data_IF_062829870985
#
_entry.id   IF_062829870985
#
_cell.length_a   1.000
_cell.length_b   1.000
_cell.length_c   1.000
_cell.angle_alpha   90.00
_cell.angle_beta   90.00
_cell.angle_gamma   90.00
#
_symmetry.space_group_name_H-M   'P 1'
#
loop_
_entity.id
_entity.type
_entity.pdbx_description
1 polymer ?
#
# COMPACT_ATOMS: atom_id res chain seq x y z
N UNK A 1 -11.36 -6.74 13.72
CA UNK A 1 -12.02 -5.67 14.96
C UNK A 1 -13.75 -6.34 14.90
N UNK A 2 -14.58 -7.16 13.54
CA UNK A 2 -16.22 -7.59 14.67
C UNK A 2 -15.30 -9.19 15.72
N UNK A 3 -14.16 -9.59 15.56
CA UNK A 3 -13.69 -10.99 16.16
C UNK A 3 -13.65 -10.44 17.39
N UNK A 4 -12.90 -8.90 17.73
CA UNK A 4 -12.59 -8.16 18.80
C UNK A 4 -13.58 -7.69 19.75
N UNK A 5 -14.90 -7.56 18.89
CA UNK A 5 -15.94 -6.73 19.52
C UNK A 5 -16.61 -8.21 20.22
N UNK A 6 -16.88 -9.19 19.19
CA UNK A 6 -17.75 -10.14 19.97
C UNK A 6 -16.54 -10.75 20.81
N UNK A 7 -15.54 -10.92 20.82
CA UNK A 7 -14.84 -11.25 22.28
C UNK A 7 -15.03 -10.32 23.66
N UNK A 8 -14.72 -9.06 23.33
CA UNK A 8 -15.37 -8.38 24.31
C UNK A 8 -16.74 -7.87 24.74
N UNK A 9 -17.71 -8.86 24.13
CA UNK A 9 -18.84 -8.53 24.34
C UNK A 9 -19.79 -7.38 23.58
N UNK A 10 -19.10 -6.14 23.14
CA UNK A 10 -19.26 -5.05 22.58
C UNK A 10 -20.17 -5.23 21.45
N UNK A 11 -22.22 -4.77 21.73
CA UNK A 11 -22.93 -4.65 20.66
C UNK A 11 -22.38 -3.86 19.72
N UNK A 12 -22.64 -4.48 18.54
CA UNK A 12 -22.23 -2.79 16.96
C UNK A 12 -23.60 -2.17 17.54
N UNK A 13 -24.46 -2.41 17.77
CA UNK A 13 -25.43 -1.50 17.97
C UNK A 13 -25.15 -0.20 18.46
N UNK A 14 -24.39 -0.39 19.60
CA UNK A 14 -23.77 1.12 20.76
C UNK A 14 -22.42 1.62 20.14
N UNK A 15 -21.73 1.52 19.17
CA UNK A 15 -20.93 1.73 18.41
C UNK A 15 -21.18 3.15 17.21
N UNK A 16 -21.33 4.49 17.91
CA UNK A 16 -21.55 5.60 17.50
C UNK A 16 -20.50 5.97 15.93
N UNK A 17 -19.46 5.28 16.27
CA UNK A 17 -17.52 5.58 15.13
C UNK A 17 -17.16 4.55 14.96
N UNK A 18 -17.22 4.01 13.34
CA UNK A 18 -16.14 3.40 13.22
C UNK A 18 -15.70 4.21 12.07
N UNK A 19 -14.03 3.93 11.87
CA UNK A 19 -13.00 3.97 11.44
C UNK A 19 -12.18 3.32 10.87
N UNK A 20 -11.97 2.64 9.35
CA UNK A 20 -11.98 1.36 9.05
C UNK A 20 -10.44 1.54 7.91
N UNK A 21 -9.61 0.82 8.56
CA UNK A 21 -8.14 1.10 7.80
C UNK A 21 -7.78 -0.60 7.33
N UNK A 22 -7.59 -0.17 6.34
CA UNK A 22 -7.01 -1.71 5.04
C UNK A 22 -5.89 -1.75 4.27
N UNK A 23 -4.88 -2.64 4.42
CA UNK A 23 -4.12 -2.83 3.47
C UNK A 23 -4.57 -3.60 2.13
N UNK A 24 -5.97 -4.00 1.56
CA UNK A 24 -6.17 -4.24 0.38
C UNK A 24 -5.42 -3.86 -0.41
N UNK A 25 -5.55 -2.39 -0.96
CA UNK A 25 -5.38 -1.72 -1.96
C UNK A 25 -3.97 -1.84 -2.28
N UNK A 26 -2.59 -1.64 -1.49
CA UNK A 26 -1.27 -1.88 -1.53
C UNK A 26 -0.80 -3.26 -1.81
N UNK A 27 -1.57 -4.32 -1.13
CA UNK A 27 -1.63 -6.16 -1.67
C UNK A 27 -1.88 -6.32 -3.06
N UNK A 28 -3.38 -5.66 -3.50
CA UNK A 28 -3.85 -6.04 -4.68
C UNK A 28 -2.65 -5.31 -5.63
N UNK A 29 -2.00 -3.68 -5.76
CA UNK A 29 -1.12 -3.57 -6.52
C UNK A 29 0.37 -4.21 -6.47
N UNK A 30 0.57 -4.63 -5.35
CA UNK A 30 2.03 -5.45 -5.28
C UNK A 30 2.04 -7.10 -5.73
N UNK A 31 0.81 -7.63 -5.13
CA UNK A 31 0.67 -8.97 -5.66
C UNK A 31 0.16 -8.87 -7.21
N UNK A 32 0.24 -7.96 -7.40
CA UNK A 32 -0.50 -8.28 -8.78
C UNK A 32 -2.14 -8.94 -8.91
N UNK A 33 -2.99 -8.79 -8.36
CA UNK A 33 -4.13 -9.08 -8.35
C UNK A 33 -5.39 -8.05 -7.57
N UNK A 34 -4.98 -7.59 -8.97
CA UNK A 34 -6.34 -6.56 -9.39
C UNK A 34 -7.58 -7.21 -10.21
N UNK A 35 -8.03 -6.01 -10.88
CA UNK A 35 -9.25 -6.58 -11.75
C UNK A 35 -8.01 -6.49 -13.39
N UNK A 36 -8.93 -7.29 -13.97
CA UNK A 36 -8.76 -6.78 -15.32
C UNK A 36 -9.21 -5.86 -16.50
N UNK A 37 -7.94 -4.64 -16.43
CA UNK A 37 -8.72 -3.36 -16.84
C UNK A 37 -7.70 -2.83 -17.80
N UNK A 38 -8.77 -2.44 -18.71
CA UNK A 38 -8.49 -1.48 -19.77
C UNK A 38 -7.71 -0.17 -19.19
N UNK A 39 -7.33 0.65 -20.35
CA UNK A 39 -7.38 2.05 -20.84
C UNK A 39 -7.80 2.73 -21.57
N UNK A 40 -8.80 3.34 -21.83
CA UNK A 40 -8.85 4.36 -22.73
C UNK A 40 -8.56 5.74 -22.80
N UNK A 41 -7.65 6.12 -23.96
CA UNK A 41 -6.85 7.66 -23.74
C UNK A 41 -6.66 7.81 -25.45
N UNK A 42 -6.40 9.22 -25.67
CA UNK A 42 -6.38 10.20 -26.63
C UNK A 42 -5.26 9.44 -28.04
N UNK A 43 -5.93 9.62 -28.90
CA UNK A 43 -5.40 8.83 -29.97
C UNK A 43 -4.08 9.41 -29.75
N UNK A 44 -2.96 8.63 -30.05
CA UNK A 44 -1.33 8.93 -30.34
C UNK A 44 -0.95 8.79 -28.70
N UNK A 45 -1.54 8.37 -27.97
CA UNK A 45 -1.38 8.27 -25.93
C UNK A 45 -1.24 7.14 -25.36
N UNK A 46 -1.56 6.01 -26.45
CA UNK A 46 -1.49 4.72 -25.48
C UNK A 46 -0.24 4.01 -25.07
N UNK A 47 0.95 4.94 -25.17
CA UNK A 47 2.45 4.03 -25.03
C UNK A 47 2.55 5.23 -23.72
N UNK A 48 1.77 5.67 -22.79
CA UNK A 48 2.13 6.85 -22.20
C UNK A 48 2.44 5.88 -20.82
N UNK A 49 1.83 5.47 -20.38
CA UNK A 49 2.76 4.38 -19.63
C UNK A 49 4.06 3.31 -19.43
N UNK A 50 3.89 3.09 -20.78
CA UNK A 50 5.07 2.50 -21.39
C UNK A 50 6.55 3.60 -21.16
N UNK A 51 6.49 4.96 -21.79
CA UNK A 51 7.38 5.55 -21.63
C UNK A 51 7.66 5.97 -20.09
N UNK A 52 6.50 6.49 -19.71
CA UNK A 52 7.21 6.67 -17.88
C UNK A 52 7.70 7.64 -17.58
N UNK A 53 7.82 8.65 -18.92
CA UNK A 53 8.83 9.77 -18.76
C UNK A 53 9.92 9.92 -19.15
N UNK A 54 10.34 8.69 -19.49
CA UNK A 54 11.70 8.34 -19.36
C UNK A 54 12.67 8.83 -18.29
N UNK A 55 12.30 8.85 -17.35
CA UNK A 55 13.44 8.97 -15.79
C UNK A 55 13.54 7.84 -15.61
N UNK A 56 15.11 7.76 -15.76
CA UNK A 56 15.32 6.77 -14.19
C UNK A 56 15.40 6.94 -13.05
N UNK A 57 14.66 6.08 -12.03
CA UNK A 57 15.06 6.27 -10.65
C UNK A 57 16.49 5.78 -10.24
N UNK A 58 16.85 5.01 -11.05
CA UNK A 58 18.26 4.72 -10.37
C UNK A 58 19.14 5.07 -11.47
N UNK A 59 19.59 6.27 -11.63
CA UNK A 59 20.47 6.86 -12.53
C UNK A 59 22.00 6.14 -12.84
N UNK A 60 22.47 5.26 -11.46
CA UNK A 60 23.48 4.22 -12.10
C UNK A 60 23.57 3.05 -12.37
N UNK A 61 22.52 2.87 -12.15
CA UNK A 61 22.10 1.18 -12.09
C UNK A 61 22.14 0.99 -13.74
N UNK A 62 23.00 0.32 -14.68
CA UNK A 62 22.90 0.41 -15.74
C UNK A 62 21.78 -0.88 -16.36
N UNK A 63 21.58 -1.63 -15.15
CA UNK A 63 20.67 -2.91 -15.14
C UNK A 63 19.16 -2.65 -14.87
N UNK A 64 18.92 -1.09 -14.79
CA UNK A 64 17.80 -0.73 -14.36
C UNK A 64 16.85 -1.47 -15.57
N UNK A 65 15.40 -1.82 -14.43
CA UNK A 65 14.93 -2.11 -15.61
C UNK A 65 13.41 -0.91 -14.75
N UNK A 66 12.65 -0.73 -15.82
CA UNK A 66 11.06 0.05 -15.76
C UNK A 66 10.37 -0.83 -14.98
N UNK A 67 9.43 -0.09 -14.49
CA UNK A 67 7.98 -0.63 -13.79
C UNK A 67 7.14 -1.13 -14.72
N UNK A 68 6.77 -2.50 -14.79
CA UNK A 68 5.92 -3.02 -15.94
C UNK A 68 4.60 -2.60 -15.71
N UNK A 69 3.62 -1.84 -16.84
CA UNK A 69 2.77 -1.10 -16.70
C UNK A 69 1.54 -1.87 -15.99
N UNK A 70 0.40 -1.75 -15.04
CA UNK A 70 -0.89 -2.65 -14.72
C UNK A 70 -1.52 -2.89 -15.74
N UNK A 71 -1.74 -2.34 -16.99
CA UNK A 71 -2.19 -2.71 -18.23
C UNK A 71 -2.02 -2.87 -19.25
N UNK A 72 -1.64 -4.05 -19.99
CA UNK A 72 -0.60 -4.47 -20.87
C UNK A 72 -1.60 -3.83 -22.02
N UNK A 73 0.03 -3.85 -23.18
CA UNK A 73 -0.60 -2.79 -24.40
C UNK A 73 -1.81 -3.01 -24.94
N UNK A 74 -2.34 -4.32 -25.58
CA UNK A 74 -3.28 -4.72 -26.02
C UNK A 74 -4.57 -3.89 -25.84
N UNK A 75 -4.93 -3.87 -23.97
CA UNK A 75 -5.84 -3.12 -23.54
C UNK A 75 -5.69 -1.64 -23.92
N UNK A 76 -4.57 -1.01 -24.19
CA UNK A 76 -4.60 0.69 -24.22
C UNK A 76 -5.52 0.68 -25.59
N UNK A 77 -6.07 1.09 -25.42
CA UNK A 77 -7.15 1.35 -26.49
C UNK A 77 -7.58 3.02 -26.70
N UNK A 78 -7.18 3.15 -27.99
CA UNK A 78 -7.29 5.00 -27.99
C UNK A 78 -8.83 5.21 -28.52
N UNK A 79 -9.02 6.60 -28.60
CA UNK A 79 -10.14 7.22 -29.16
C UNK A 79 -10.20 8.20 -29.90
N UNK A 80 -10.40 8.81 -30.88
CA UNK A 80 -10.40 9.95 -31.63
C UNK A 80 -11.10 10.89 -30.83
N UNK A 81 -10.29 11.53 -30.54
CA UNK A 81 -10.90 13.20 -29.40
C UNK A 81 -9.14 14.28 -29.40
N UNK A 82 -9.60 15.29 -29.11
CA UNK A 82 -8.77 16.12 -29.05
C UNK A 82 -8.95 17.20 -27.83
N UNK A 83 -8.80 17.80 -26.81
CA UNK A 83 -8.57 18.49 -26.32
C UNK A 83 -7.50 19.75 -25.93
N UNK A 84 -7.30 21.16 -26.13
CA UNK A 84 -6.83 21.82 -26.22
C UNK A 84 -5.86 22.24 -24.55
N UNK A 85 -5.36 22.89 -24.22
CA UNK A 85 -4.48 23.34 -22.76
C UNK A 85 -5.57 24.63 -22.42
N UNK A 86 -6.11 24.87 -23.43
CA UNK A 86 -7.18 25.86 -22.91
C UNK A 86 -8.26 25.37 -23.06
N UNK A 87 -8.50 24.10 -22.92
CA UNK A 87 -9.99 23.56 -22.64
C UNK A 87 -10.94 23.62 -24.01
N UNK A 88 -10.51 24.39 -24.99
CA UNK A 88 -11.16 24.30 -26.16
C UNK A 88 -10.95 22.75 -26.92
N UNK A 89 -12.07 22.51 -27.57
CA UNK A 89 -12.49 21.08 -28.13
C UNK A 89 -11.66 21.29 -29.64
N UNK A 90 -10.54 20.81 -29.99
CA UNK A 90 -9.46 20.67 -30.85
C UNK A 90 -10.17 19.51 -31.94
N UNK A 91 -10.67 18.77 -31.37
CA UNK A 91 -11.03 17.28 -31.98
C UNK A 91 -12.31 16.62 -31.57
N UNK A 92 -13.78 16.62 -31.70
CA UNK A 92 -14.82 16.07 -31.15
C UNK A 92 -14.54 14.80 -31.39
N UNK A 93 -15.36 14.31 -29.95
CA UNK A 93 -15.48 12.84 -29.73
C UNK A 93 -15.81 11.74 -30.69
N UNK A 94 -15.37 10.66 -31.11
CA UNK A 94 -15.58 9.71 -32.58
C UNK A 94 -16.45 8.89 -32.05
N UNK A 95 -17.76 9.01 -31.50
CA UNK A 95 -18.14 7.55 -30.70
C UNK A 95 -18.29 6.82 -31.37
N UNK A 96 -17.96 6.41 -32.99
CA UNK A 96 -17.92 5.59 -33.33
C UNK A 96 -16.80 3.99 -32.87
N UNK A 97 -15.94 5.10 -32.50
CA UNK A 97 -14.51 4.24 -32.36
C UNK A 97 -15.20 3.82 -30.37
N UNK A 98 -15.80 4.29 -30.05
CA UNK A 98 -16.20 3.71 -28.50
C UNK A 98 -16.94 2.37 -28.70
N UNK A 99 -17.80 2.51 -29.56
CA UNK A 99 -18.63 1.11 -29.95
C UNK A 99 -17.64 -0.10 -29.81
N UNK A 100 -16.46 -0.10 -31.10
CA UNK A 100 -15.70 -1.03 -31.28
C UNK A 100 -14.57 -1.10 -30.09
N UNK A 101 -14.48 0.09 -29.53
CA UNK A 101 -13.30 -0.41 -28.01
C UNK A 101 -14.50 -1.00 -27.04
N UNK A 102 -15.57 -1.12 -27.12
CA UNK A 102 -16.51 -2.16 -26.08
C UNK A 102 -16.55 -2.60 -26.28
N UNK A 103 -16.70 -3.77 -27.39
CA UNK A 103 -16.93 -4.84 -28.32
C UNK A 103 -15.21 -5.71 -27.86
N UNK A 104 -14.05 -4.56 -28.47
CA UNK A 104 -13.17 -5.45 -27.82
C UNK A 104 -12.90 -5.89 -26.21
N UNK A 105 -13.44 -4.33 -25.72
CA UNK A 105 -12.94 -5.11 -24.10
C UNK A 105 -14.08 -6.10 -23.88
N UNK A 106 -14.74 -6.61 -24.15
CA UNK A 106 -15.95 -8.07 -24.19
C UNK A 106 -15.54 -8.94 -24.65
N UNK A 107 -15.12 -9.12 -25.46
CA UNK A 107 -14.05 -10.16 -26.05
C UNK A 107 -12.84 -10.67 -25.24
N UNK A 108 -12.47 -9.46 -24.38
CA UNK A 108 -11.00 -9.90 -23.62
C UNK A 108 -11.75 -9.80 -21.77
N UNK A 109 -12.93 -9.74 -22.08
CA UNK A 109 -13.75 -9.90 -20.82
C UNK A 109 -12.58 -9.00 -19.45
N UNK A 110 -13.05 -7.09 -19.98
CA UNK A 110 -12.21 -6.71 -19.35
C UNK A 110 -13.03 -5.95 -18.03
N UNK A 111 -12.79 -6.38 -16.89
CA UNK A 111 -13.81 -6.16 -15.76
C UNK A 111 -13.70 -4.41 -15.17
N UNK A 112 -12.44 -3.45 -15.46
CA UNK A 112 -12.49 -2.56 -14.87
C UNK A 112 -11.89 -1.87 -16.18
N UNK A 113 -12.03 -0.06 -16.33
CA UNK A 113 -12.00 0.64 -17.17
C UNK A 113 -11.46 2.36 -16.80
N UNK A 114 -10.31 2.34 -17.20
CA UNK A 114 -9.50 3.68 -16.80
C UNK A 114 -9.94 4.50 -17.92
N UNK A 115 -10.09 5.54 -17.60
CA UNK A 115 -10.78 6.86 -18.70
C UNK A 115 -9.99 7.48 -18.67
N UNK A 116 -8.51 8.03 -19.18
CA UNK A 116 -7.52 9.37 -19.10
C UNK A 116 -7.27 9.97 -20.14
N UNK A 117 -7.93 11.23 -20.54
CA UNK A 117 -7.79 11.97 -21.87
C UNK A 117 -7.24 12.87 -21.73
N UNK A 118 -6.37 13.35 -22.78
CA UNK A 118 -5.35 14.64 -22.36
C UNK A 118 -5.95 15.97 -22.26
N UNK A 119 -5.69 17.10 -21.90
CA UNK A 119 -5.92 17.81 -20.96
C UNK A 119 -7.41 17.71 -20.68
N UNK A 120 -8.47 16.34 -19.79
CA UNK A 120 -9.24 16.24 -19.58
C UNK A 120 -9.50 16.93 -17.81
N UNK A 121 -8.31 17.31 -17.54
CA UNK A 121 -8.22 18.15 -16.21
C UNK A 121 -8.65 19.49 -16.40
N UNK A 122 -8.60 19.79 -17.63
CA UNK A 122 -8.59 21.30 -17.68
C UNK A 122 -10.13 21.38 -18.38
N UNK A 123 -10.71 20.46 -19.25
CA UNK A 123 -12.40 20.40 -19.71
C UNK A 123 -12.58 18.69 -19.59
N UNK A 124 -13.81 17.94 -18.77
CA UNK A 124 -13.74 16.62 -18.20
C UNK A 124 -14.54 16.72 -19.56
N UNK A 125 -14.99 17.38 -20.42
CA UNK A 125 -16.32 16.89 -21.29
C UNK A 125 -16.41 15.80 -22.38
N UNK A 126 -15.47 15.04 -22.88
CA UNK A 126 -15.36 13.96 -23.49
C UNK A 126 -15.07 12.74 -22.39
N UNK A 127 -14.75 12.42 -20.77
CA UNK A 127 -14.51 11.42 -20.37
C UNK A 127 -15.81 11.72 -19.87
N UNK A 128 -16.70 12.58 -19.68
CA UNK A 128 -17.89 12.36 -18.87
C UNK A 128 -18.81 11.84 -20.10
N UNK A 129 -18.95 12.12 -21.44
CA UNK A 129 -19.65 11.36 -22.42
C UNK A 129 -19.06 9.59 -22.68
N UNK A 130 -17.76 9.92 -22.63
CA UNK A 130 -17.64 8.44 -22.63
C UNK A 130 -17.82 7.65 -21.16
N UNK A 131 -17.84 7.86 -20.02
CA UNK A 131 -18.16 7.62 -18.48
C UNK A 131 -19.63 7.30 -19.20
N UNK A 132 -20.63 8.05 -19.27
CA UNK A 132 -22.04 7.95 -19.67
C UNK A 132 -22.57 6.49 -20.86
N UNK A 133 -21.82 7.06 -21.65
CA UNK A 133 -22.06 5.54 -22.85
C UNK A 133 -21.47 4.80 -22.26
N UNK A 134 -20.13 4.06 -21.69
CA UNK A 134 -20.09 3.04 -20.97
C UNK A 134 -20.72 2.62 -19.97
N UNK A 135 -21.64 3.35 -19.04
CA UNK A 135 -22.43 3.01 -17.52
C UNK A 135 -23.41 2.10 -18.75
N UNK A 136 -23.85 3.05 -19.92
CA UNK A 136 -25.17 2.77 -20.64
C UNK A 136 -24.71 1.59 -21.33
N UNK A 137 -24.09 0.94 -22.00
CA UNK A 137 -23.47 -0.01 -22.88
C UNK A 137 -22.44 -1.03 -22.15
N UNK A 138 -21.48 -0.84 -21.32
CA UNK A 138 -21.13 -1.62 -20.55
C UNK A 138 -21.36 -2.01 -18.89
N UNK A 139 -22.23 -1.78 -18.33
CA UNK A 139 -22.86 -1.45 -17.09
C UNK A 139 -21.60 -2.59 -16.05
N UNK A 140 -21.15 -3.93 -16.36
CA UNK A 140 -20.62 -5.08 -15.65
C UNK A 140 -19.18 -4.66 -15.63
N UNK A 141 -18.72 -3.91 -16.58
CA UNK A 141 -17.23 -2.98 -15.80
C UNK A 141 -17.12 -1.87 -15.25
N UNK A 142 -16.57 -1.69 -13.78
CA UNK A 142 -16.21 -0.45 -13.67
C UNK A 142 -15.38 0.43 -14.18
N UNK A 143 -15.60 1.99 -14.12
CA UNK A 143 -15.00 3.06 -14.47
C UNK A 143 -14.55 4.14 -13.52
N UNK A 144 -13.43 4.54 -13.88
CA UNK A 144 -12.50 5.41 -13.31
C UNK A 144 -12.46 6.39 -14.41
N UNK A 145 -13.36 7.66 -14.41
CA UNK A 145 -12.65 8.79 -15.09
C UNK A 145 -11.53 9.66 -14.75
N UNK A 146 -10.60 10.29 -15.07
CA UNK A 146 -9.20 10.75 -14.48
C UNK A 146 -9.57 11.98 -13.64
N UNK A 147 -10.33 13.18 -14.43
CA UNK A 147 -10.74 14.15 -13.63
C UNK A 147 -11.60 13.71 -12.54
N UNK A 148 -12.10 12.75 -12.14
CA UNK A 148 -13.00 12.60 -11.21
C UNK A 148 -11.99 11.98 -9.72
N UNK A 149 -10.56 11.65 -10.25
CA UNK A 149 -9.74 11.06 -9.41
C UNK A 149 -9.08 12.04 -9.02
N UNK A 150 -8.26 12.97 -10.33
CA UNK A 150 -7.09 14.02 -10.49
C UNK A 150 -6.86 14.96 -10.87
N UNK A 151 -7.64 16.32 -10.82
CA UNK A 151 -6.99 17.17 -12.04
C UNK A 151 -5.76 17.94 -12.53
N UNK A 152 -5.14 17.53 -12.50
CA UNK A 152 -3.89 17.69 -12.39
C UNK A 152 -2.87 17.48 -13.46
N UNK A 153 -2.56 18.37 -14.21
CA UNK A 153 -1.88 18.77 -16.06
C UNK A 153 -0.79 17.08 -16.60
N UNK A 154 -0.35 16.56 -15.11
CA UNK A 154 0.76 15.24 -15.02
C UNK A 154 0.12 14.31 -16.17
N UNK A 155 0.58 14.02 -17.53
CA UNK A 155 0.01 13.00 -18.29
C UNK A 155 0.35 11.66 -17.50
N UNK A 156 1.53 11.43 -17.69
CA UNK A 156 1.87 10.15 -16.97
C UNK A 156 1.39 9.54 -15.11
N UNK A 157 1.43 10.93 -14.61
CA UNK A 157 1.56 10.33 -13.27
C UNK A 157 -0.52 10.41 -12.93
N UNK A 158 -1.13 10.96 -13.57
CA UNK A 158 -2.77 10.89 -13.91
C UNK A 158 -2.94 10.07 -14.49
N UNK A 159 -2.65 9.27 -15.51
CA UNK A 159 -2.98 7.63 -15.91
C UNK A 159 -2.29 6.34 -15.56
N UNK A 160 -1.64 7.12 -14.33
CA UNK A 160 -1.19 6.24 -13.83
C UNK A 160 -1.73 5.66 -12.63
N UNK A 161 -2.01 7.15 -11.83
CA UNK A 161 -3.19 7.07 -10.86
C UNK A 161 -4.45 6.67 -11.24
N UNK A 162 -4.84 7.26 -12.50
CA UNK A 162 -6.26 6.24 -12.75
C UNK A 162 -6.24 4.82 -12.98
N UNK A 163 -5.12 4.80 -13.52
CA UNK A 163 -5.64 2.88 -14.08
C UNK A 163 -5.45 2.15 -12.44
N UNK A 164 -4.07 2.89 -11.72
CA UNK A 164 -4.48 2.19 -10.30
C UNK A 164 -5.40 2.22 -9.35
N UNK A 165 -5.83 3.01 -9.82
CA UNK A 165 -7.62 2.92 -9.36
C UNK A 165 -8.83 2.14 -9.91
N UNK A 166 -8.75 2.40 -11.01
CA UNK A 166 -9.88 1.11 -11.93
C UNK A 166 -8.93 -0.66 -11.06
N UNK A 167 -7.94 -0.63 -11.71
CA UNK A 167 -7.14 -1.94 -11.47
C UNK A 167 -7.40 -2.06 -9.57
N UNK A 168 -7.55 -1.67 -8.59
CA UNK A 168 -8.32 -1.93 -7.45
C UNK A 168 -9.75 -2.27 -7.54
N UNK A 169 -10.50 -1.65 -8.42
CA UNK A 169 -11.50 -0.64 -7.86
C UNK A 169 -12.71 -1.97 -7.95
N UNK A 170 -12.63 -2.89 -7.91
CA UNK A 170 -13.61 -4.75 -8.22
C UNK A 170 -13.56 -4.99 -6.54
N UNK A 171 -11.72 -5.11 -6.54
CA UNK A 171 -11.62 -5.66 -5.60
C UNK A 171 -12.14 -5.01 -4.17
N UNK A 172 -11.63 -3.55 -4.13
CA UNK A 172 -12.30 -2.79 -3.06
C UNK A 172 -14.00 -2.81 -3.02
N UNK A 173 -14.85 -3.11 -4.05
CA UNK A 173 -15.97 -2.83 -3.61
C UNK A 173 -16.67 -4.36 -3.66
N UNK A 174 -15.79 -5.29 -3.58
CA UNK A 174 -16.37 -6.72 -2.80
C UNK A 174 -16.03 -6.38 -1.59
N UNK A 175 -14.99 -6.16 -1.02
CA UNK A 175 -14.84 -5.99 0.28
C UNK A 175 -15.20 -5.00 0.79
N UNK A 176 -15.64 -4.09 0.25
CA UNK A 176 -16.32 -2.88 1.68
C UNK A 176 -17.98 -3.57 1.49
N UNK A 177 -18.18 -3.83 0.55
CA UNK A 177 -19.90 -4.10 0.59
C UNK A 177 -19.61 -5.43 1.61
N UNK A 178 -19.18 -6.40 1.45
CA UNK A 178 -19.06 -7.79 2.69
C UNK A 178 -18.73 -7.14 3.48
N UNK A 179 -18.03 -5.92 4.09
CA UNK A 179 -17.78 -5.19 5.67
C UNK A 179 -19.39 -4.54 5.80
N UNK A 180 -19.73 -3.96 4.64
CA UNK A 180 -21.10 -3.29 5.41
C UNK A 180 -22.09 -3.70 5.26
N UNK A 181 -22.60 -5.13 4.74
CA UNK A 181 -23.05 -6.33 4.67
C UNK A 181 -23.37 -7.06 5.96
N UNK A 182 -21.64 -7.27 6.56
CA UNK A 182 -22.02 -8.20 7.89
C UNK A 182 -22.07 -6.96 9.06
N UNK A 183 -21.87 -5.68 8.88
CA UNK A 183 -21.72 -4.92 9.79
C UNK A 183 -23.91 -4.45 10.05
N UNK A 184 -24.53 -4.72 8.90
CA UNK A 184 -26.26 -4.59 8.76
C UNK A 184 -26.48 -5.52 9.44
N UNK A 185 -25.37 -6.70 9.54
CA UNK A 185 -26.60 -8.17 10.12
C UNK A 185 -26.20 -7.74 11.80
N UNK A 186 -25.42 -7.30 11.86
CA UNK A 186 -24.79 -7.31 13.76
C UNK A 186 -25.67 -5.73 13.95
N UNK A 187 -26.54 -5.09 13.30
CA UNK A 187 -27.50 -4.49 13.73
C UNK A 187 -26.70 -2.76 13.74
N UNK A 188 -25.16 -2.76 13.21
CA UNK A 188 -24.59 -1.34 13.27
C UNK A 188 -25.59 -0.43 12.54
N UNK A 189 -25.93 0.85 13.42
CA UNK A 189 -26.49 1.77 13.22
C UNK A 189 -25.93 3.21 12.43
N UNK A 190 -24.44 3.47 12.53
CA UNK A 190 -23.84 4.30 12.31
C UNK A 190 -23.15 3.94 10.79
N UNK A 191 -22.65 5.25 10.13
CA UNK A 191 -21.60 5.30 8.87
C UNK A 191 -20.48 4.18 8.54
N UNK A 192 -20.35 3.34 7.80
CA UNK A 192 -18.93 3.18 8.04
C UNK A 192 -18.16 3.84 7.24
N UNK A 193 -16.82 4.52 7.69
CA UNK A 193 -16.15 5.39 7.86
C UNK A 193 -14.55 4.65 7.37
N UNK A 194 -13.95 5.19 6.12
CA UNK A 194 -12.86 4.72 5.59
C UNK A 194 -11.63 5.64 5.64
N UNK A 195 -10.40 5.05 6.48
CA UNK A 195 -9.70 6.26 6.65
C UNK A 195 -8.68 6.35 4.81
N UNK A 196 -8.51 7.31 5.13
CA UNK A 196 -7.61 8.41 3.58
C UNK A 196 -6.00 7.94 3.72
N UNK A 197 -5.24 7.65 2.57
CA UNK A 197 -4.10 8.33 2.17
C UNK A 197 -3.90 9.75 3.01
N UNK A 198 -4.30 10.87 3.17
CA UNK A 198 -4.09 12.10 3.26
C UNK A 198 -4.22 12.33 4.78
N UNK A 199 -4.88 11.41 5.62
CA UNK A 199 -4.77 10.95 7.04
C UNK A 199 -6.48 11.82 7.43
N UNK A 200 -7.50 11.99 6.45
CA UNK A 200 -8.58 11.80 6.37
C UNK A 200 -9.36 10.94 6.49
N UNK A 201 -10.69 10.65 6.77
CA UNK A 201 -12.09 9.69 6.61
C UNK A 201 -12.90 9.92 5.43
N UNK A 202 -13.39 9.07 4.83
CA UNK A 202 -14.51 9.11 3.65
C UNK A 202 -15.65 8.44 4.35
N UNK A 203 -16.50 7.90 3.13
CA UNK A 203 -17.64 7.33 3.62
C UNK A 203 -17.38 6.39 2.92
N UNK A 204 -17.84 4.75 3.21
CA UNK A 204 -17.96 3.43 2.03
C UNK A 204 -17.58 3.82 1.02
N UNK A 205 -19.21 4.33 0.79
CA UNK A 205 -19.63 4.92 -0.65
C UNK A 205 -18.39 5.35 -1.63
N UNK A 206 -18.01 6.77 -0.81
CA UNK A 206 -16.78 7.09 -1.62
C UNK A 206 -15.23 6.59 -1.86
N UNK A 207 -15.18 5.51 -0.92
CA UNK A 207 -13.90 4.45 -0.66
C UNK A 207 -14.09 3.23 -2.18
N UNK A 208 -15.51 3.26 -2.31
CA UNK A 208 -16.18 2.44 -3.77
C UNK A 208 -15.70 2.89 -5.04
N UNK A 209 -15.73 4.06 -5.09
CA UNK A 209 -15.52 4.81 -6.11
C UNK A 209 -14.15 5.70 -6.55
N UNK A 210 -13.39 5.30 -5.32
CA UNK A 210 -12.00 5.95 -5.47
C UNK A 210 -11.04 5.33 -3.93
N UNK A 211 -11.26 3.62 -4.64
CA UNK A 211 -10.24 3.09 -3.66
C UNK A 211 -8.60 3.68 -3.34
N UNK A 212 -8.13 4.38 -4.33
CA UNK A 212 -6.67 4.39 -4.69
C UNK A 212 -6.20 5.38 -3.77
N UNK A 213 -6.94 6.26 -2.96
CA UNK A 213 -6.79 7.23 -1.89
C UNK A 213 -7.19 6.07 -0.28
N UNK A 214 -6.84 5.07 -0.40
CA UNK A 214 -6.95 4.38 0.67
C UNK A 214 -5.40 3.44 1.42
N UNK A 215 -4.43 4.43 -0.03
CA UNK A 215 -3.32 3.33 -0.18
C UNK A 215 -2.77 3.55 1.41
N UNK A 216 -1.83 3.02 1.78
CA UNK A 216 -1.30 3.06 3.18
C UNK A 216 -2.37 3.70 4.37
N UNK A 217 -3.44 3.18 4.39
CA UNK A 217 -4.60 3.83 5.21
C UNK A 217 -4.65 3.30 6.53
N UNK A 218 -3.74 2.14 6.81
CA UNK A 218 -3.71 1.66 8.50
C UNK A 218 -2.38 2.66 8.75
N UNK A 219 -1.27 2.27 7.79
CA UNK A 219 -0.15 3.10 8.72
C UNK A 219 -0.38 4.62 8.66
N UNK A 220 -0.79 5.05 8.36
CA UNK A 220 -1.32 6.68 8.24
C UNK A 220 -2.24 7.07 9.74
N UNK A 221 -2.73 5.92 10.13
CA UNK A 221 -4.03 5.85 11.04
C UNK A 221 -3.19 5.59 12.33
N UNK A 222 -1.89 4.92 12.51
CA UNK A 222 -0.91 5.06 13.32
C UNK A 222 0.16 6.02 13.37
N UNK A 223 0.44 6.46 12.31
CA UNK A 223 1.05 8.24 12.21
C UNK A 223 0.39 9.16 13.14
N UNK A 224 -0.94 9.68 12.33
CA UNK A 224 -1.97 9.92 13.14
C UNK A 224 -2.12 10.10 14.69
N UNK A 225 -2.46 8.82 15.10
CA UNK A 225 -2.90 8.44 16.61
C UNK A 225 -1.33 8.36 17.42
N UNK A 226 -0.33 8.20 16.66
CA UNK A 226 0.72 8.88 17.39
C UNK A 226 1.47 10.10 17.49
N UNK A 227 1.17 11.27 16.28
CA UNK A 227 1.24 12.52 16.35
C UNK A 227 0.14 13.06 17.76
N UNK A 228 -0.93 12.59 17.68
CA UNK A 228 -2.33 13.06 18.32
C UNK A 228 -1.45 12.62 19.99
N UNK A 229 -1.10 11.30 20.11
CA UNK A 229 -0.48 11.22 21.40
C UNK A 229 0.79 11.95 21.88
N UNK A 230 1.77 12.22 20.88
CA UNK A 230 2.94 12.79 21.29
C UNK A 230 2.55 14.21 21.77
N UNK A 231 1.39 14.88 21.23
CA UNK A 231 1.27 16.34 21.48
C UNK A 231 0.30 16.32 23.03
N UNK A 232 -0.18 15.34 22.95
CA UNK A 232 -0.85 15.49 24.21
C UNK A 232 0.62 15.44 25.37
N UNK A 233 1.41 15.10 25.15
CA UNK A 233 2.47 14.91 26.27
C UNK A 233 3.76 16.05 26.12
N UNK A 234 3.20 17.00 25.31
CA UNK A 234 4.62 17.77 24.83
C UNK A 234 5.42 17.68 23.83
N UNK A 235 5.31 16.81 22.75
CA UNK A 235 6.31 16.67 22.04
C UNK A 235 5.07 16.73 20.41
N UNK A 236 5.67 17.99 19.78
CA UNK A 236 4.96 18.41 18.40
C UNK A 236 6.24 18.02 17.56
N UNK A 237 7.29 17.74 17.21
CA UNK A 237 8.37 16.94 16.60
C UNK A 237 8.35 15.17 16.91
N UNK A 238 7.96 14.33 15.99
CA UNK A 238 7.94 13.38 16.32
C UNK A 238 8.29 12.16 15.20
N UNK A 239 9.36 11.28 14.96
CA UNK A 239 9.48 9.93 14.15
C UNK A 239 8.28 8.87 14.91
N UNK A 240 7.49 8.65 14.45
CA UNK A 240 6.28 7.27 14.09
C UNK A 240 6.97 5.97 13.68
N UNK A 241 7.26 4.87 14.18
CA UNK A 241 7.65 3.87 13.63
C UNK A 241 6.82 2.56 14.35
N UNK A 242 6.83 2.21 13.62
CA UNK A 242 5.19 1.21 13.19
C UNK A 242 5.85 -0.36 12.71
N UNK A 243 6.52 -1.44 13.40
CA UNK A 243 7.10 -2.17 13.25
C UNK A 243 6.30 -3.61 13.59
N UNK A 244 6.03 -4.19 12.51
CA UNK A 244 5.08 -5.84 12.24
C UNK A 244 5.96 -7.07 12.18
N UNK A 245 4.95 -8.20 11.73
CA UNK A 245 5.77 -9.70 11.25
C UNK A 245 6.45 -9.47 9.98
N UNK A 246 6.13 -8.60 8.74
CA UNK A 246 6.89 -8.47 8.21
C UNK A 246 7.41 -7.08 7.58
N UNK A 247 7.30 -5.93 7.44
CA UNK A 247 7.39 -4.86 7.64
C UNK A 247 7.58 -3.80 8.47
N UNK A 248 8.47 -2.60 8.41
CA UNK A 248 8.48 -1.86 9.18
C UNK A 248 8.22 -0.46 8.51
N UNK A 249 7.51 0.49 9.15
CA UNK A 249 6.98 1.81 8.66
C UNK A 249 7.35 3.02 9.61
N UNK A 250 7.61 4.03 8.85
CA UNK A 250 8.08 5.31 9.27
C UNK A 250 7.57 6.60 8.44
N UNK A 251 7.12 7.58 9.27
CA UNK A 251 6.57 8.97 8.76
C UNK A 251 6.88 10.17 9.90
N UNK A 252 7.46 11.40 9.64
CA UNK A 252 7.98 12.33 10.18
C UNK A 252 6.44 13.67 10.31
N UNK A 253 6.47 13.69 11.78
CA UNK A 253 5.24 14.45 12.26
C UNK A 253 6.34 15.89 12.89
N UNK A 254 5.92 17.04 12.55
CA UNK A 254 6.46 18.07 12.66
C UNK A 254 5.22 18.98 12.84
N UNK A 255 5.49 19.89 13.76
CA UNK A 255 4.73 20.56 14.51
C UNK A 255 3.11 20.15 14.55
N UNK A 256 2.78 19.06 15.08
CA UNK A 256 2.11 18.11 15.25
C UNK A 256 1.14 17.51 14.44
N UNK A 257 1.81 17.93 13.14
CA UNK A 257 0.79 17.22 12.01
C UNK A 257 2.13 16.17 10.85
N UNK A 258 1.35 15.06 10.45
CA UNK A 258 2.26 14.24 9.78
C UNK A 258 1.98 14.81 8.50
N UNK A 259 3.80 14.98 7.66
CA UNK A 259 4.03 15.55 6.67
C UNK A 259 3.46 14.67 5.44
N UNK A 260 2.77 15.25 4.51
CA UNK A 260 2.18 14.74 3.17
C UNK A 260 3.23 15.10 1.83
N UNK A 261 2.98 13.99 1.08
CA UNK A 261 3.87 14.31 -0.14
C UNK A 261 2.76 14.11 -1.48
N UNK A 262 2.44 14.74 -2.35
CA UNK A 262 1.58 14.36 -3.04
C UNK A 262 2.32 13.91 -4.98
N UNK A 263 3.23 13.24 -4.79
CA UNK A 263 3.68 12.06 -5.61
C UNK A 263 4.27 10.68 -4.73
N UNK A 264 3.43 9.47 -4.68
CA UNK A 264 3.84 8.55 -4.15
C UNK A 264 3.99 7.45 -5.02
N UNK A 265 5.22 6.54 -4.44
CA UNK A 265 5.33 5.48 -5.82
C UNK A 265 5.20 4.03 -4.80
N UNK A 266 4.58 3.33 -5.74
CA UNK A 266 3.71 2.04 -5.73
C UNK A 266 5.02 0.90 -6.56
N UNK A 267 5.80 0.76 -6.69
CA UNK A 267 6.42 -0.52 -7.44
C UNK A 267 7.03 0.76 -8.55
N UNK A 268 7.46 1.78 -7.95
CA UNK A 268 7.95 2.85 -9.08
C UNK A 268 7.04 3.31 -9.67
N UNK A 269 5.62 2.84 -9.65
CA UNK A 269 4.47 3.81 -10.59
C UNK A 269 3.79 4.95 -9.77
N UNK A 270 3.80 6.03 -10.27
CA UNK A 270 3.68 7.33 -9.37
C UNK A 270 1.74 7.31 -9.14
N UNK A 271 1.19 7.75 -7.88
CA UNK A 271 0.47 8.40 -7.36
C UNK A 271 0.16 9.27 -7.33
N UNK A 272 -0.65 10.16 -7.73
CA UNK A 272 -1.17 11.96 -7.75
C UNK A 272 -1.83 12.24 -6.97
N UNK A 273 -1.58 11.99 -5.58
CA UNK A 273 -2.67 11.57 -4.58
C UNK A 273 -2.27 12.40 -3.24
N UNK A 274 -2.83 13.71 -2.54
CA UNK A 274 -1.90 13.64 -0.84
C UNK A 274 -2.24 12.29 -0.66
N UNK A 275 -0.58 11.74 0.21
CA UNK A 275 -0.32 10.58 0.46
C UNK A 275 0.23 11.37 1.86
N UNK A 276 0.12 10.80 3.01
CA UNK A 276 0.95 11.13 4.56
C UNK A 276 2.21 10.31 4.36
N UNK A 277 3.27 11.05 4.34
CA UNK A 277 4.84 10.76 3.69
C UNK A 277 5.01 9.82 4.83
N UNK A 278 4.88 7.88 4.24
CA UNK A 278 5.25 7.37 4.85
C UNK A 278 6.27 6.29 4.07
N UNK A 279 7.73 5.81 4.89
CA UNK A 279 8.18 4.80 3.94
C UNK A 279 8.10 3.37 4.68
N UNK A 280 8.64 2.32 4.00
CA UNK A 280 8.33 1.40 4.31
C UNK A 280 9.83 0.66 3.94
N UNK A 281 10.06 -0.51 4.77
CA UNK A 281 10.94 -1.03 4.33
C UNK A 281 10.68 -2.97 5.06
N UNK A 282 11.13 -3.74 4.18
CA UNK A 282 10.60 -5.68 4.58
C UNK A 282 11.63 -6.02 5.43
N UNK A 283 11.73 -5.21 6.71
CA UNK A 283 12.25 -6.05 7.69
C UNK A 283 11.05 -5.54 8.65
N UNK A 284 11.07 -6.62 9.37
CA UNK A 284 10.09 -7.11 10.54
C UNK A 284 10.02 -8.07 11.30
N UNK A 285 9.09 -9.12 12.37
CA UNK A 285 9.69 -9.96 13.10
C UNK A 285 9.67 -11.07 12.49
N UNK A 286 9.34 -11.18 11.28
CA UNK A 286 9.59 -12.58 10.42
C UNK A 286 10.23 -12.57 9.27
N UNK A 287 11.14 -11.46 9.48
CA UNK A 287 12.04 -11.09 8.36
C UNK A 287 13.19 -12.18 8.52
N UNK A 288 13.10 -13.19 7.26
CA UNK A 288 13.94 -14.14 7.13
C UNK A 288 15.73 -13.85 7.68
N UNK A 289 16.14 -14.74 8.22
CA UNK A 289 17.82 -14.55 8.45
C UNK A 289 18.80 -15.98 7.26
N UNK A 290 19.47 -15.39 6.40
CA UNK A 290 19.73 -16.37 5.80
C UNK A 290 21.42 -15.65 4.87
N UNK A 291 22.16 -16.97 4.30
CA UNK A 291 23.28 -16.75 3.84
C UNK A 291 23.27 -16.17 2.58
N UNK A 292 24.16 -15.49 2.23
CA UNK A 292 24.21 -15.59 0.66
C UNK A 292 25.53 -16.22 0.31
N UNK A 293 25.44 -16.40 -0.85
CA UNK A 293 26.74 -17.44 -1.85
C UNK A 293 28.12 -16.86 -1.47
N UNK A 294 27.96 -15.49 -1.30
CA UNK A 294 29.31 -15.29 -0.68
C UNK A 294 29.97 -15.25 0.53
N UNK A 295 28.98 -15.76 1.55
CA UNK A 295 29.10 -16.32 3.01
C UNK A 295 28.71 -14.86 4.01
N UNK A 296 27.62 -13.68 3.32
CA UNK A 296 27.87 -12.51 4.52
C UNK A 296 26.22 -13.00 4.98
N UNK A 297 25.67 -12.66 6.35
CA UNK A 297 24.66 -13.13 6.86
C UNK A 297 23.94 -11.94 6.54
N UNK A 298 22.13 -12.15 6.03
CA UNK A 298 21.20 -10.63 5.66
C UNK A 298 19.93 -11.06 6.24
N UNK A 299 19.08 -9.96 6.63
CA UNK A 299 18.12 -10.26 7.45
C UNK A 299 17.24 -9.71 6.45
N UNK A 300 16.27 -10.47 5.59
CA UNK A 300 15.25 -9.75 4.90
C UNK A 300 15.91 -9.70 3.23
N UNK A 301 15.02 -9.16 2.49
CA UNK A 301 13.89 -9.03 2.49
C UNK A 301 12.65 -9.92 2.32
N UNK A 302 13.02 -11.32 2.78
CA UNK A 302 11.89 -12.08 2.51
C UNK A 302 11.54 -12.40 4.04
N UNK A 303 10.42 -12.61 4.12
CA UNK A 303 9.33 -12.31 4.95
C UNK A 303 8.68 -14.06 5.70
N UNK A 304 8.45 -14.85 6.67
CA UNK A 304 8.52 -15.76 7.08
C UNK A 304 6.35 -15.48 6.62
N UNK A 305 5.86 -14.56 6.92
CA UNK A 305 4.86 -14.07 7.18
C UNK A 305 4.34 -14.74 8.33
N UNK A 306 2.73 -14.97 8.45
CA UNK A 306 1.80 -15.08 9.57
C UNK A 306 2.00 -16.95 9.46
N UNK A 307 1.86 -17.43 8.45
CA UNK A 307 1.82 -18.93 8.02
C UNK A 307 2.94 -19.03 6.92
N UNK A 308 3.90 -20.10 6.98
CA UNK A 308 4.29 -20.73 8.15
C UNK A 308 4.66 -20.20 9.69
N UNK A 309 4.97 -18.87 9.01
CA UNK A 309 5.62 -17.86 9.89
C UNK A 309 7.00 -18.40 10.66
N UNK A 310 7.39 -17.67 11.71
CA UNK A 310 8.58 -17.91 12.40
C UNK A 310 8.75 -19.20 12.82
N UNK A 311 10.13 -20.02 13.15
CA UNK A 311 9.88 -21.22 13.76
C UNK A 311 9.36 -21.40 14.86
N UNK A 312 9.31 -20.66 15.80
CA UNK A 312 8.85 -20.33 17.09
C UNK A 312 7.33 -20.62 17.14
N UNK A 313 6.73 -20.26 16.20
CA UNK A 313 5.12 -20.44 16.23
C UNK A 313 4.70 -21.96 15.94
N UNK A 314 5.70 -22.54 15.49
CA UNK A 314 4.96 -23.87 15.71
C UNK A 314 4.49 -24.36 14.71
N UNK A 315 4.64 -23.49 13.63
CA UNK A 315 3.61 -23.74 12.32
C UNK A 315 4.37 -23.88 11.25
N UNK A 316 5.66 -25.18 11.55
CA UNK A 316 6.04 -25.56 10.07
C UNK A 316 7.07 -24.66 9.49
N UNK A 317 7.61 -23.36 10.06
CA UNK A 317 8.32 -22.37 10.15
C UNK A 317 9.94 -23.20 10.41
N UNK A 318 10.88 -23.48 9.33
CA UNK A 318 11.62 -23.87 9.41
C UNK A 318 13.01 -23.34 8.75
N UNK A 319 13.02 -21.62 9.03
CA UNK A 319 13.77 -20.71 8.58
C UNK A 319 14.75 -19.88 10.14
N UNK A 320 15.11 -19.38 10.46
CA UNK A 320 15.67 -18.69 11.31
C UNK A 320 14.97 -16.84 10.72
N UNK A 321 14.41 -16.43 12.07
CA UNK A 321 13.23 -15.04 11.57
C UNK A 321 14.27 -13.92 12.70
N UNK A 322 13.58 -12.69 12.23
CA UNK A 322 13.85 -11.95 13.64
C UNK A 322 13.02 -12.41 15.56
N UNK A 323 11.96 -12.39 14.95
CA UNK A 323 11.20 -13.12 16.24
C UNK A 323 11.93 -14.30 16.46
N UNK A 324 12.35 -15.54 16.04
CA UNK A 324 13.07 -16.36 16.77
C UNK A 324 14.35 -16.19 17.58
N UNK A 325 15.27 -14.51 16.84
CA UNK A 325 16.21 -14.51 17.15
C UNK A 325 16.26 -13.63 19.20
N UNK A 326 14.99 -12.88 18.69
CA UNK A 326 14.30 -11.93 19.94
C UNK A 326 13.88 -12.82 20.82
N UNK A 327 13.35 -14.27 20.65
CA UNK A 327 12.91 -14.79 21.46
C UNK A 327 13.99 -15.84 22.46
N UNK A 328 15.14 -16.14 21.55
CA UNK A 328 16.45 -16.70 22.24
C UNK A 328 16.82 -15.65 22.48
N UNK A 329 17.21 -14.46 22.64
CA UNK A 329 18.12 -13.38 23.54
C UNK A 329 17.00 -13.04 25.09
N UNK A 330 16.07 -13.28 25.17
CA UNK A 330 15.32 -13.27 25.96
C UNK A 330 14.16 -11.81 26.17
N UNK A 331 14.00 -11.25 24.88
CA UNK A 331 13.86 -10.13 24.45
C UNK A 331 11.92 -10.63 24.50
N UNK A 332 11.80 -11.41 23.91
CA UNK A 332 10.19 -11.83 24.10
C UNK A 332 9.63 -13.13 25.66
N UNK A 333 8.92 -12.65 26.19
CA UNK A 333 8.74 -14.13 26.85
C UNK A 333 8.06 -15.24 25.98
N UNK A 334 8.27 -16.33 26.31
CA UNK A 334 7.52 -17.50 25.88
C UNK A 334 6.27 -18.10 26.52
N UNK A 335 6.10 -17.74 27.79
CA UNK A 335 4.59 -18.10 28.44
C UNK A 335 3.11 -16.95 28.45
N UNK A 336 3.81 -15.87 27.86
CA UNK A 336 2.65 -14.86 27.69
C UNK A 336 2.69 -14.09 26.13
N UNK A 337 2.95 -14.44 25.05
CA UNK A 337 3.61 -14.62 23.84
C UNK A 337 1.54 -13.98 23.59
N UNK A 338 1.45 -13.28 23.28
CA UNK A 338 -0.24 -12.29 22.18
C UNK A 338 -1.19 -12.81 23.65
N UNK A 339 -0.47 -12.55 24.72
CA UNK A 339 -1.11 -12.40 26.11
C UNK A 339 -1.82 -13.70 26.29
N UNK A 340 -0.50 -14.56 26.20
CA UNK A 340 -0.73 -16.46 26.70
C UNK A 340 -1.73 -17.05 25.98
N UNK A 341 -1.66 -16.47 24.32
CA UNK A 341 -3.52 -17.35 23.32
C UNK A 341 -2.15 -17.69 23.20
N UNK A 342 -0.83 -17.67 22.33
CA UNK A 342 -0.56 -18.61 21.77
C UNK A 342 0.68 -18.98 22.27
N UNK A 343 1.07 -20.32 22.67
CA UNK A 343 2.24 -20.69 23.14
C UNK A 343 3.47 -20.45 22.07
N UNK A 344 4.74 -20.50 22.29
CA UNK A 344 6.18 -20.55 21.02
C UNK A 344 6.64 -21.24 21.62
N UNK A 345 7.71 -21.94 21.19
CA UNK A 345 9.16 -22.57 21.41
C UNK A 345 10.44 -22.27 21.38
N UNK A 346 11.25 -22.02 22.20
CA UNK A 346 12.09 -21.33 22.47
C UNK A 346 13.27 -22.35 21.71
N UNK A 347 12.73 -23.58 22.00
CA UNK A 347 13.43 -25.30 21.48
C UNK A 347 13.95 -25.06 19.67
N UNK A 348 12.80 -24.52 18.62
CA UNK A 348 12.44 -24.47 17.46
C UNK A 348 13.27 -23.25 17.03
N UNK A 349 13.16 -21.98 17.94
CA UNK A 349 13.55 -20.73 17.54
C UNK A 349 15.66 -21.27 17.76
N UNK A 350 16.03 -21.72 19.12
CA UNK A 350 16.81 -22.39 18.87
C UNK A 350 17.79 -22.95 17.63
N UNK A 351 16.83 -24.09 17.11
CA UNK A 351 17.26 -25.14 16.13
C UNK A 351 17.61 -24.34 14.72
N UNK A 352 17.12 -23.57 14.55
CA UNK A 352 17.00 -22.86 13.20
C UNK A 352 17.94 -21.82 13.02
N UNK A 353 18.47 -21.08 14.33
CA UNK A 353 19.61 -20.27 14.75
C UNK A 353 20.97 -21.00 14.60
N UNK A 354 20.52 -21.94 15.24
CA UNK A 354 21.96 -23.20 15.43
C UNK A 354 22.52 -23.36 13.79
N UNK A 355 22.06 -23.09 12.66
CA UNK A 355 22.02 -23.66 11.62
C UNK A 355 23.29 -22.38 11.25
N UNK A 356 23.05 -20.99 11.70
CA UNK A 356 24.02 -19.93 11.49
C UNK A 356 24.81 -19.75 12.03
N UNK A 357 24.52 -19.97 13.41
CA UNK A 357 25.67 -20.18 14.62
C UNK A 357 26.65 -21.30 14.36
N UNK A 358 26.61 -22.37 13.59
CA UNK A 358 27.29 -23.43 12.66
C UNK A 358 28.57 -22.96 11.85
N UNK A 359 27.66 -21.98 10.86
CA UNK A 359 28.50 -21.78 9.65
C UNK A 359 29.78 -20.44 9.74
N UNK A 360 29.45 -19.63 11.25
CA UNK A 360 30.22 -18.63 11.48
C UNK A 360 30.97 -18.95 12.80
N UNK A 361 31.12 -20.19 13.41
CA UNK A 361 31.40 -21.33 14.24
C UNK A 361 31.62 -20.14 15.62
N UNK A 362 30.09 -19.53 15.54
CA UNK A 362 29.86 -18.59 17.31
C UNK A 362 29.02 -19.42 17.75
N UNK A 363 28.28 -19.11 18.85
CA UNK A 363 27.48 -19.63 20.06
C UNK A 363 26.11 -18.89 19.45
N UNK A 364 24.62 -19.78 19.78
CA UNK A 364 23.28 -19.17 19.43
C UNK A 364 23.21 -18.19 19.76
N UNK A 365 23.80 -17.26 20.20
CA UNK A 365 23.10 -16.09 21.32
C UNK A 365 23.78 -15.06 20.90
N UNK A 366 24.96 -15.53 20.12
CA UNK A 366 25.81 -14.58 19.07
C UNK A 366 25.03 -14.13 17.97
N UNK A 367 24.45 -15.57 17.20
CA UNK A 367 23.91 -15.22 15.93
C UNK A 367 22.56 -14.96 16.29
N UNK A 368 21.90 -15.07 17.08
CA UNK A 368 20.65 -14.39 17.48
C UNK A 368 20.89 -12.54 17.27
N UNK A 369 22.19 -12.18 18.34
CA UNK A 369 22.16 -11.29 17.92
C UNK A 369 23.51 -10.20 16.85
N UNK A 370 23.82 -11.00 16.22
CA UNK A 370 23.95 -10.55 14.68
C UNK A 370 22.34 -10.74 13.49
N UNK A 371 21.70 -11.53 13.67
CA UNK A 371 20.52 -11.28 13.49
C UNK A 371 20.04 -10.03 13.63
N UNK A 372 19.69 -9.46 15.02
CA UNK A 372 19.13 -8.52 15.61
C UNK A 372 19.83 -7.23 15.04
N UNK A 373 21.11 -7.42 15.21
CA UNK A 373 21.68 -6.31 15.22
C UNK A 373 21.91 -5.67 13.47
N UNK A 374 21.43 -6.13 12.43
CA UNK A 374 21.14 -5.96 10.95
C UNK A 374 20.12 -5.98 10.71
N UNK A 375 18.96 -6.31 11.45
CA UNK A 375 17.69 -6.00 11.29
C UNK A 375 17.73 -3.93 11.74
N UNK A 376 18.12 -4.08 12.71
CA UNK A 376 18.18 -3.02 13.32
C UNK A 376 18.91 -1.89 12.81
N UNK A 377 20.08 -2.21 11.67
CA UNK A 377 20.86 -1.83 10.89
C UNK A 377 19.90 -1.11 9.60
N UNK A 378 19.58 -2.10 9.21
CA UNK A 378 18.16 -2.26 8.17
C UNK A 378 16.99 -0.88 8.42
N UNK A 379 16.35 -1.01 9.45
CA UNK A 379 15.74 0.18 9.96
C UNK A 379 15.88 1.55 10.22
N UNK A 380 17.32 1.28 10.96
CA UNK A 380 17.81 3.01 10.91
C UNK A 380 18.23 3.42 9.72
N UNK A 381 18.48 2.68 8.23
CA UNK A 381 19.03 2.83 7.38
C UNK A 381 17.37 3.74 6.65
N UNK A 382 16.33 3.28 6.99
CA UNK A 382 15.12 3.53 6.72
C UNK A 382 14.90 5.13 7.36
N UNK A 383 15.06 5.00 8.81
CA UNK A 383 15.21 6.41 9.74
C UNK A 383 16.14 7.59 8.89
N UNK A 384 17.32 7.37 8.76
CA UNK A 384 18.32 8.16 7.97
C UNK A 384 17.42 8.76 6.51
N UNK A 385 17.20 7.99 5.96
CA UNK A 385 16.26 7.91 4.43
C UNK A 385 15.03 9.19 5.03
N UNK A 386 14.42 8.93 5.66
CA UNK A 386 12.92 10.03 6.69
C UNK A 386 13.80 11.53 6.93
N UNK A 387 14.72 11.31 7.78
CA UNK A 387 15.64 12.25 8.34
C UNK A 387 16.53 13.41 8.28
N UNK A 388 17.76 12.71 8.04
CA UNK A 388 18.89 12.84 7.68
C UNK A 388 18.82 13.79 5.99
N UNK A 389 18.85 12.38 5.21
CA UNK A 389 18.56 12.65 3.62
C UNK A 389 17.83 13.67 3.76
N UNK A 390 17.12 14.52 4.47
CA UNK A 390 15.97 15.02 3.57
C UNK A 390 16.47 16.24 4.82
N UNK A 391 17.58 16.50 5.58
CA UNK A 391 17.78 18.14 6.15
C UNK A 391 17.38 17.85 7.57
N UNK A 392 16.96 16.99 8.05
CA UNK A 392 15.88 16.83 9.11
C UNK A 392 17.25 16.30 10.50
N UNK A 393 17.52 17.16 11.48
CA UNK A 393 18.12 16.63 12.72
C UNK A 393 17.30 15.46 13.86
N UNK A 394 17.78 14.30 13.68
CA UNK A 394 17.42 13.28 14.09
C UNK A 394 16.59 13.25 16.03
N UNK A 395 17.74 14.50 16.19
CA UNK A 395 17.72 14.49 17.79
C UNK A 395 16.77 16.06 18.20
N UNK A 396 16.14 16.29 16.99
CA UNK A 396 14.86 17.32 17.36
C UNK A 396 13.27 16.00 17.21
N UNK A 397 13.40 15.43 17.55
CA UNK A 397 12.45 14.46 17.25
C UNK A 397 12.60 13.48 18.28
N UNK A 398 11.24 13.51 18.83
CA UNK A 398 11.23 11.96 19.76
C UNK A 398 10.16 10.71 19.30
N UNK A 399 10.83 9.72 19.72
CA UNK A 399 10.22 8.23 18.53
C UNK A 399 9.31 8.14 19.30
N UNK A 400 7.86 7.43 18.60
CA UNK A 400 6.70 7.16 18.71
C UNK A 400 6.97 5.47 18.26
N UNK A 401 7.29 4.46 18.93
CA UNK A 401 7.08 3.17 18.76
C UNK A 401 5.89 2.66 18.86
N UNK A 402 5.55 1.75 18.05
CA UNK A 402 4.14 1.22 17.60
C UNK A 402 4.36 -0.21 16.91
N UNK A 403 3.49 -1.16 17.26
CA UNK A 403 3.83 -2.16 16.20
C UNK A 403 3.58 -3.42 17.54
N UNK A 404 4.15 -4.57 16.80
CA UNK A 404 4.03 -6.08 17.87
C UNK A 404 5.11 -6.10 17.84
#
# INVERSE_FOLDING_TARGET
TIQCMERFEIPLSEVSFLVHGTTVVINALLEGKGAKTALITTKGFRDVLEIGRSNRTEMYNALYKKPTPLVPRYLRLEVKERMGGDSKVLIPLEIRDLAQIIEQMRKKEVESIAVCLINAYANPKHEQEIGKLLDERYPEATVSLSHNITRRYYEYERTSTTVQNAYVMPVVQRYVRCLEEELIKRRFQSILQIMQSNGGIMKSAVAREMPISMVESGPVAGAIGGAQLASMIGYNNVITYDMGGTTAKTSIVREGLPETTDQYLIEGRPILLPVVDIREIGAGGGSIAWIDEAGALHVGPQSAGAEPGPACYMQDGLKPTVTDADLQLGILDPDYFLGGEKDISPELARETIQKIARYFDISVDEAALGIVKIVNNNMSGLLQSMTVKRGYDPRDFAMVAFGG
#
